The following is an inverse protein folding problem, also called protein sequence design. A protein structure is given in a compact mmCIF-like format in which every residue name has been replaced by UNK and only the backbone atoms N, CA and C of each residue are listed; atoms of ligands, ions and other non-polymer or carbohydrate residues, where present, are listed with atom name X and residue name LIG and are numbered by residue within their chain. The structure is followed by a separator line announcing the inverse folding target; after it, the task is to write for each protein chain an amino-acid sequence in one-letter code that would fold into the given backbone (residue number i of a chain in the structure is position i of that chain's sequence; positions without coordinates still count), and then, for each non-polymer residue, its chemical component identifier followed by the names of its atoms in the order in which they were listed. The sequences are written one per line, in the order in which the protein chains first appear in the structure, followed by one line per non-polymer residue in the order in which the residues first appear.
data_IF_459968962356
#
_entry.id   IF_459968962356
#
_cell.length_a   1.000
_cell.length_b   1.000
_cell.length_c   1.000
_cell.angle_alpha   90.00
_cell.angle_beta   90.00
_cell.angle_gamma   90.00
#
_symmetry.space_group_name_H-M   'P 1'
#
loop_
_entity.id
_entity.type
_entity.pdbx_description
1 polymer ?
#
# COMPACT_ATOMS: atom_id res chain seq x y z
N UNK A 1 2.31 20.11 -15.87
CA UNK A 1 3.38 21.22 -15.57
C UNK A 1 4.64 20.50 -15.03
N UNK A 2 5.68 20.79 -15.25
CA UNK A 2 6.68 20.59 -14.78
C UNK A 2 7.53 21.45 -13.87
N UNK A 3 8.12 20.69 -12.38
CA UNK A 3 8.00 21.25 -11.10
C UNK A 3 9.62 20.89 -10.90
N UNK A 4 10.38 21.46 -10.04
CA UNK A 4 11.71 21.42 -9.77
C UNK A 4 11.81 20.71 -8.39
N UNK A 5 11.57 19.51 -8.08
CA UNK A 5 11.61 18.93 -6.03
C UNK A 5 13.23 18.95 -6.07
N UNK A 6 13.65 19.66 -5.45
CA UNK A 6 14.78 19.94 -5.06
C UNK A 6 16.18 19.46 -6.55
N UNK A 7 17.17 18.76 -6.52
CA UNK A 7 17.29 18.91 -7.55
C UNK A 7 16.97 17.55 -8.58
N UNK A 8 15.75 17.38 -8.66
CA UNK A 8 14.98 16.26 -8.77
C UNK A 8 14.14 17.18 -9.86
N UNK A 9 14.24 17.31 -11.62
CA UNK A 9 12.64 17.61 -12.22
C UNK A 9 12.17 16.48 -12.53
N UNK A 10 10.70 16.94 -12.13
CA UNK A 10 9.34 16.29 -12.04
C UNK A 10 8.17 16.51 -12.88
N UNK A 11 7.38 15.77 -13.59
CA UNK A 11 6.31 16.51 -14.32
C UNK A 11 4.72 16.12 -13.50
N UNK A 12 3.95 16.71 -13.09
CA UNK A 12 3.16 16.52 -12.50
C UNK A 12 1.52 16.23 -13.77
N UNK A 13 1.23 15.21 -13.57
CA UNK A 13 0.15 14.68 -14.53
C UNK A 13 -1.49 14.76 -13.70
N UNK A 14 -2.05 15.40 -13.83
CA UNK A 14 -3.70 15.86 -13.46
C UNK A 14 -5.01 15.10 -13.64
N UNK A 15 -5.15 15.86 -15.40
CA UNK A 15 -6.03 15.81 -15.61
C UNK A 15 -6.53 14.03 -15.89
N UNK A 16 -7.69 13.32 -15.53
CA UNK A 16 -7.87 12.06 -15.64
C UNK A 16 -7.60 11.32 -17.03
N UNK A 17 -7.85 12.19 -18.18
CA UNK A 17 -7.53 11.47 -19.37
C UNK A 17 -5.92 11.30 -19.53
N UNK A 18 -5.34 12.46 -18.97
CA UNK A 18 -3.78 11.82 -18.93
C UNK A 18 -3.45 11.01 -18.04
N UNK A 19 -4.10 11.19 -16.86
CA UNK A 19 -3.57 9.80 -16.15
C UNK A 19 -4.36 8.58 -16.49
N UNK A 20 -5.13 8.34 -16.96
CA UNK A 20 -5.02 7.11 -17.74
C UNK A 20 -4.29 6.93 -18.92
N UNK A 21 -4.16 7.36 -19.72
CA UNK A 21 -2.81 7.83 -20.91
C UNK A 21 -1.51 7.42 -20.24
N UNK A 22 -0.82 7.81 -19.21
CA UNK A 22 0.21 7.71 -18.64
C UNK A 22 0.07 5.91 -18.07
N UNK A 23 -1.39 5.86 -17.30
CA UNK A 23 -0.58 4.89 -16.40
C UNK A 23 -1.53 3.32 -16.70
N UNK A 24 -2.50 3.44 -17.49
CA UNK A 24 -3.10 2.22 -18.20
C UNK A 24 -2.42 2.09 -19.47
N UNK A 25 -2.48 3.23 -20.47
CA UNK A 25 -2.13 2.88 -22.18
C UNK A 25 -0.66 2.87 -22.45
N UNK A 26 0.16 3.76 -21.66
CA UNK A 26 1.38 3.86 -21.41
C UNK A 26 2.40 2.77 -19.86
N UNK A 27 1.87 2.39 -19.24
CA UNK A 27 1.98 2.24 -17.95
C UNK A 27 3.33 1.44 -18.36
N UNK A 28 3.79 0.51 -19.04
CA UNK A 28 5.37 0.27 -18.76
C UNK A 28 6.22 1.25 -19.24
N UNK A 29 6.17 2.18 -19.70
CA UNK A 29 7.09 3.38 -19.64
C UNK A 29 7.01 4.15 -18.84
N UNK A 30 6.15 4.19 -17.79
CA UNK A 30 5.91 5.39 -16.33
C UNK A 30 6.28 3.80 -15.12
N UNK A 31 6.28 2.84 -14.88
CA UNK A 31 6.69 1.74 -14.28
C UNK A 31 8.05 2.05 -13.30
N UNK A 32 8.66 2.65 -13.91
CA UNK A 32 9.97 2.34 -13.23
C UNK A 32 9.82 3.73 -12.06
N UNK A 33 10.67 2.84 -10.71
CA UNK A 33 10.58 4.53 -9.43
C UNK A 33 11.91 4.97 -9.52
N UNK A 34 11.83 6.58 -9.43
CA UNK A 34 13.31 7.04 -9.16
C UNK A 34 14.39 6.49 -8.20
N UNK A 35 15.30 5.73 -8.31
CA UNK A 35 16.28 5.39 -7.20
C UNK A 35 16.24 6.31 -6.25
N UNK A 36 16.14 6.36 -5.24
CA UNK A 36 16.19 6.95 -3.73
C UNK A 36 17.21 6.41 -2.96
N UNK A 37 17.92 7.09 -2.12
CA UNK A 37 18.74 6.35 -1.29
C UNK A 37 18.10 5.40 -0.05
N UNK A 38 17.27 6.04 0.19
CA UNK A 38 16.19 5.58 1.49
C UNK A 38 15.58 4.55 1.22
N UNK A 39 15.48 3.78 -0.56
CA UNK A 39 14.85 2.58 -1.09
C UNK A 39 16.11 1.50 -0.56
N UNK A 40 17.03 2.22 -0.90
CA UNK A 40 18.04 1.28 -1.24
C UNK A 40 18.54 0.58 0.30
N UNK A 41 18.58 1.70 1.38
CA UNK A 41 18.73 1.33 2.56
C UNK A 41 17.67 0.60 3.12
N UNK A 42 16.80 0.74 3.16
CA UNK A 42 15.53 -0.04 3.91
C UNK A 42 14.98 -0.81 3.08
N UNK A 43 14.78 -1.31 1.97
CA UNK A 43 14.43 -2.67 1.04
C UNK A 43 15.52 -3.25 0.31
N UNK A 44 16.26 -3.07 1.04
CA UNK A 44 18.09 -4.53 0.42
C UNK A 44 18.24 -4.13 -0.68
N UNK A 45 18.54 -2.89 -0.95
CA UNK A 45 19.03 -2.21 -2.54
C UNK A 45 17.33 -2.78 -3.41
N UNK A 46 16.66 -1.92 -2.70
CA UNK A 46 15.56 -1.67 -3.59
C UNK A 46 14.96 -2.96 -4.86
N UNK A 47 14.91 -4.45 -4.10
CA UNK A 47 14.49 -5.52 -4.57
C UNK A 47 12.94 -5.91 -4.15
N UNK A 48 12.67 -4.48 -3.54
CA UNK A 48 10.77 -4.94 -2.50
C UNK A 48 10.24 -4.71 -4.03
N UNK A 49 9.27 -5.40 -4.12
CA UNK A 49 7.90 -4.74 -5.66
C UNK A 49 7.46 -3.37 -5.48
N UNK A 50 7.73 -2.43 -4.69
CA UNK A 50 7.17 -1.16 -4.67
C UNK A 50 8.52 -0.62 -5.14
N UNK A 51 9.83 -0.78 -4.92
CA UNK A 51 11.14 -0.34 -5.24
C UNK A 51 11.48 -0.38 -6.30
N UNK A 52 12.04 -1.63 -6.67
CA UNK A 52 12.44 -2.39 -7.84
C UNK A 52 12.12 -1.86 -9.01
N UNK A 53 13.43 -1.91 -10.07
CA UNK A 53 12.75 -1.44 -11.65
C UNK A 53 12.21 -2.57 -12.07
N UNK A 54 11.62 -2.74 -12.87
CA UNK A 54 10.35 -3.12 -13.62
C UNK A 54 11.53 -4.26 -14.92
N UNK A 55 11.21 -5.44 -14.60
CA UNK A 55 12.33 -6.64 -14.89
C UNK A 55 11.95 -7.93 -15.02
N UNK A 56 12.23 -9.24 -14.92
CA UNK A 56 11.99 -10.04 -15.03
C UNK A 56 11.44 -10.33 -13.42
N UNK A 57 12.17 -9.96 -12.55
CA UNK A 57 12.26 -10.35 -11.18
C UNK A 57 11.11 -9.61 -10.50
N UNK A 58 11.19 -8.28 -10.94
CA UNK A 58 9.71 -7.52 -10.17
C UNK A 58 8.60 -8.29 -10.98
N UNK A 59 7.81 -9.03 -12.16
CA UNK A 59 7.12 -9.31 -12.82
C UNK A 59 6.90 -10.61 -12.16
N UNK A 60 7.78 -11.65 -11.57
CA UNK A 60 7.96 -12.73 -10.86
C UNK A 60 7.31 -12.45 -9.55
N UNK A 61 7.50 -11.58 -8.83
CA UNK A 61 7.63 -10.93 -7.31
C UNK A 61 6.00 -10.21 -7.21
N UNK A 62 5.53 -9.78 -8.32
CA UNK A 62 4.62 -9.28 -7.84
C UNK A 62 3.45 -10.42 -8.52
N UNK A 63 3.79 -11.53 -9.62
CA UNK A 63 2.79 -12.44 -9.03
C UNK A 63 2.72 -13.45 -7.92
N UNK A 64 3.75 -13.51 -7.69
CA UNK A 64 3.66 -14.04 -6.30
C UNK A 64 3.11 -13.51 -5.04
N UNK A 65 2.99 -12.61 -5.13
CA UNK A 65 2.25 -11.40 -4.02
C UNK A 65 0.76 -11.35 -4.32
N UNK A 66 0.31 -11.08 -5.64
CA UNK A 66 -1.14 -11.30 -5.85
C UNK A 66 -1.38 -12.74 -5.94
N UNK A 67 -1.06 -13.87 -6.02
CA UNK A 67 -1.16 -15.57 -6.23
C UNK A 67 -1.72 -15.30 -4.38
N UNK A 68 -0.42 -15.35 -3.56
CA UNK A 68 -0.16 -15.99 -2.39
C UNK A 68 -0.47 -14.92 -1.52
N UNK A 69 -0.94 -13.61 -1.42
CA UNK A 69 -1.11 -12.89 -0.32
C UNK A 69 -2.49 -12.19 -0.70
N UNK A 70 -2.75 -11.55 -2.13
CA UNK A 70 -3.96 -10.65 -2.39
C UNK A 70 -4.53 -11.57 -3.51
N UNK A 71 -4.69 -12.91 -3.41
CA UNK A 71 -5.49 -13.66 -3.67
C UNK A 71 -7.03 -13.43 -2.93
N UNK A 72 -8.19 -13.47 -3.97
CA UNK A 72 -9.60 -13.46 -3.52
C UNK A 72 -10.09 -14.63 -2.30
N UNK A 73 -9.13 -15.76 -2.48
CA UNK A 73 -9.33 -16.88 -1.55
C UNK A 73 -8.29 -15.97 0.00
N UNK A 74 -7.11 -16.30 -0.39
CA UNK A 74 -5.98 -15.39 0.81
C UNK A 74 -6.77 -14.35 1.77
N UNK A 75 -7.65 -13.27 0.81
CA UNK A 75 -8.28 -12.20 1.35
C UNK A 75 -9.40 -12.60 2.11
N UNK A 76 -10.45 -13.32 1.65
CA UNK A 76 -11.37 -14.12 2.17
C UNK A 76 -11.00 -14.87 3.57
N UNK A 77 -10.27 -15.37 3.45
CA UNK A 77 -9.70 -16.05 4.89
C UNK A 77 -9.26 -15.44 6.33
N UNK A 78 -9.35 -13.92 5.67
CA UNK A 78 -9.02 -12.83 7.35
C UNK A 78 -10.41 -12.17 7.46
N UNK A 79 -11.71 -12.47 7.05
CA UNK A 79 -12.66 -12.03 6.81
C UNK A 79 -13.00 -11.77 8.48
N UNK A 80 -12.77 -13.08 9.48
CA UNK A 80 -13.52 -13.29 10.66
C UNK A 80 -12.51 -12.50 11.41
N UNK A 81 -11.02 -12.35 11.17
CA UNK A 81 -10.38 -11.69 11.64
C UNK A 81 -10.51 -10.25 11.84
N UNK A 82 -10.77 -9.74 10.77
CA UNK A 82 -11.37 -8.68 10.20
C UNK A 82 -12.78 -8.14 10.97
N UNK A 83 -13.46 -8.70 11.13
CA UNK A 83 -15.06 -8.60 11.51
C UNK A 83 -14.53 -8.84 13.36
N UNK A 84 -13.58 -9.81 13.83
CA UNK A 84 -13.19 -9.46 15.39
C UNK A 84 -12.87 -7.94 15.80
N UNK A 85 -11.37 -7.20 14.60
CA UNK A 85 -11.21 -6.29 15.40
C UNK A 85 -12.14 -5.11 15.19
N UNK A 86 -12.72 -4.94 13.91
CA UNK A 86 -13.55 -3.98 14.03
C UNK A 86 -15.08 -4.32 14.97
N UNK A 87 -15.06 -4.86 15.54
CA UNK A 87 -16.22 -5.46 16.15
C UNK A 87 -15.50 -4.92 17.77
N UNK A 88 -14.28 -5.52 17.87
CA UNK A 88 -13.73 -4.83 19.29
C UNK A 88 -13.90 -3.26 19.22
N UNK A 89 -13.18 -2.54 17.98
CA UNK A 89 -13.30 -1.15 18.16
C UNK A 89 -15.10 -0.46 18.37
N UNK A 90 -16.25 -1.49 17.64
CA UNK A 90 -17.39 -0.85 17.66
C UNK A 90 -17.48 -0.83 19.31
N UNK A 91 -17.30 -1.82 20.32
CA UNK A 91 -17.25 -2.07 21.55
C UNK A 91 -16.41 -0.62 22.58
N UNK A 92 -15.50 -0.33 21.82
CA UNK A 92 -15.24 0.73 22.33
C UNK A 92 -15.33 1.75 22.15
N UNK A 93 -16.08 2.14 21.31
CA UNK A 93 -16.59 3.18 20.48
C UNK A 93 -17.98 3.70 21.60
N UNK A 94 -18.85 2.21 21.90
CA UNK A 94 -19.58 2.53 22.45
C UNK A 94 -19.50 2.70 24.46
N UNK A 95 -18.26 2.02 24.39
CA UNK A 95 -18.00 2.17 25.74
C UNK A 95 -17.44 3.73 26.16
N UNK A 96 -17.09 4.77 25.41
CA UNK A 96 -16.44 6.10 25.08
C UNK A 96 -17.80 6.50 24.72
N UNK A 97 -19.11 6.17 25.07
CA UNK A 97 -19.98 7.30 24.73
C UNK A 97 -19.90 8.34 25.87
N UNK A 98 -19.59 9.99 25.27
CA UNK A 98 -19.70 11.22 26.07
C UNK A 98 -18.08 11.76 26.10
N UNK A 99 -17.32 10.96 25.45
CA UNK A 99 -16.40 11.00 25.94
C UNK A 99 -15.45 11.34 24.37
N UNK A 100 -14.37 12.60 24.20
CA UNK A 100 -13.64 12.23 22.89
C UNK A 100 -12.65 11.06 22.75
N UNK A 101 -13.03 11.02 21.33
CA UNK A 101 -12.12 10.11 21.09
C UNK A 101 -11.09 10.31 19.59
N UNK A 102 -9.91 9.09 19.32
CA UNK A 102 -9.17 10.08 18.28
C UNK A 102 -9.72 8.40 17.65
N UNK A 103 -10.53 8.84 16.45
CA UNK A 103 -10.61 7.95 15.49
C UNK A 103 -9.84 7.49 14.91
N UNK A 104 -8.87 8.40 14.17
CA UNK A 104 -7.62 8.24 13.21
C UNK A 104 -6.83 7.39 13.70
N UNK A 105 -6.10 7.09 15.29
CA UNK A 105 -5.57 6.37 15.97
C UNK A 105 -5.94 4.85 16.29
N UNK A 106 -7.38 4.94 16.59
CA UNK A 106 -8.22 3.68 16.75
C UNK A 106 -8.35 3.15 15.31
N UNK A 107 -8.16 3.76 14.56
CA UNK A 107 -8.33 2.69 12.76
C UNK A 107 -6.82 2.56 12.23
N UNK A 108 -5.93 3.63 12.67
CA UNK A 108 -4.91 3.21 12.75
C UNK A 108 -4.18 1.75 13.65
N UNK A 109 -4.38 1.48 14.61
CA UNK A 109 -4.66 0.50 15.64
C UNK A 109 -5.30 -1.02 15.24
N UNK A 110 -6.29 -1.04 14.54
CA UNK A 110 -6.86 -1.88 13.85
C UNK A 110 -6.35 -2.39 12.54
N UNK A 111 -5.96 -1.34 11.58
CA UNK A 111 -5.16 -1.72 10.80
C UNK A 111 -3.79 -2.69 10.86
N UNK A 112 -3.55 -1.90 11.64
CA UNK A 112 -2.11 -2.45 12.71
C UNK A 112 -2.40 -3.66 12.96
N UNK A 113 -2.74 -4.12 13.81
CA UNK A 113 -3.67 -5.40 14.31
C UNK A 113 -4.01 -6.50 12.83
N UNK A 114 -4.80 -6.00 12.62
CA UNK A 114 -4.99 -6.86 11.39
C UNK A 114 -3.50 -7.39 10.76
N UNK A 115 -2.70 -6.96 10.07
CA UNK A 115 -2.19 -6.97 9.44
C UNK A 115 -1.01 -7.50 9.79
N UNK A 116 -0.37 -7.64 11.21
CA UNK A 116 0.58 -8.31 11.79
C UNK A 116 -0.03 -9.56 12.47
N UNK A 117 -1.36 -9.78 12.69
CA UNK A 117 -2.19 -11.12 12.89
C UNK A 117 -2.13 -11.82 11.51
N UNK A 118 -2.43 -10.93 10.07
CA UNK A 118 -2.42 -11.41 8.49
C UNK A 118 -1.09 -12.56 8.51
N UNK A 119 0.07 -11.54 8.92
CA UNK A 119 1.36 -11.73 8.57
C UNK A 119 1.92 -12.69 9.24
N UNK A 120 1.91 -12.69 10.64
CA UNK A 120 2.75 -13.53 11.75
C UNK A 120 1.89 -15.19 12.32
N UNK A 121 0.76 -14.50 12.26
CA UNK A 121 -0.26 -15.72 12.84
C UNK A 121 -0.90 -14.94 14.22
#
# INVERSE_FOLDING_TARGET
MTLQVGELSAVVISPPPLVEEAMKKNGVAFVNRPEVLMSKAIFYNSVDPGSSKYDEYWRQMRKLFILELLSSKKVHSFNALMEEEVSRLLSYIRYSEGLPINVSENVASVSSSITCRAVVG
#
